data_IF_224497581130
#
_entry.id   IF_224497581130
#
_cell.length_a   1.000
_cell.length_b   1.000
_cell.length_c   1.000
_cell.angle_alpha   90.00
_cell.angle_beta   90.00
_cell.angle_gamma   90.00
#
_symmetry.space_group_name_H-M   'P 1'
#
loop_
_entity.id
_entity.type
_entity.pdbx_description
1 polymer ?
#
# COMPACT_ATOMS: atom_id res chain seq x y z
N UNK A 1 7.51 -0.05 6.83
CA UNK A 1 7.48 0.12 5.07
C UNK A 1 8.28 1.41 4.47
N UNK A 2 8.91 0.70 3.46
CA UNK A 2 9.78 2.36 2.64
C UNK A 2 8.76 2.86 1.73
N UNK A 3 9.07 3.88 1.69
CA UNK A 3 8.18 4.69 1.01
C UNK A 3 9.73 5.65 -0.09
N UNK A 4 8.91 5.64 -1.14
CA UNK A 4 9.92 6.18 -2.44
C UNK A 4 8.67 6.78 -2.79
N UNK A 5 9.43 8.20 -3.39
CA UNK A 5 8.05 9.50 -4.18
C UNK A 5 8.77 10.07 -5.61
N UNK A 6 8.17 9.84 -6.20
CA UNK A 6 8.60 10.86 -7.43
C UNK A 6 7.68 11.73 -8.11
N UNK A 7 7.49 13.10 -9.08
CA UNK A 7 6.83 13.85 -9.38
C UNK A 7 5.14 12.78 -9.86
N UNK A 8 5.78 11.63 -10.67
CA UNK A 8 4.33 10.92 -11.07
C UNK A 8 3.46 9.66 -10.23
N UNK A 9 4.40 9.22 -8.85
CA UNK A 9 4.07 8.34 -7.89
C UNK A 9 4.33 8.51 -6.87
N UNK A 10 3.61 7.36 -5.51
CA UNK A 10 4.25 7.15 -4.79
C UNK A 10 4.43 5.47 -5.20
N UNK A 11 5.54 4.69 -4.14
CA UNK A 11 5.63 3.66 -4.07
C UNK A 11 5.83 3.25 -2.81
N UNK A 12 5.27 2.35 -2.13
CA UNK A 12 5.04 2.21 -0.87
C UNK A 12 5.58 0.18 -0.95
N UNK A 13 6.60 0.32 -0.28
CA UNK A 13 7.04 -1.42 -0.29
C UNK A 13 7.25 -1.74 1.04
N UNK A 14 7.29 -2.96 1.64
CA UNK A 14 7.08 -3.65 2.58
C UNK A 14 7.43 -5.34 2.48
N UNK A 15 8.78 -6.24 3.10
CA UNK A 15 8.68 -7.14 3.09
C UNK A 15 8.07 -7.97 4.48
N UNK A 16 7.18 -8.22 3.94
CA UNK A 16 6.14 -9.36 5.40
C UNK A 16 7.21 -10.56 5.46
N UNK A 17 5.72 -11.09 6.49
CA UNK A 17 6.74 -12.42 6.96
C UNK A 17 6.64 -13.46 5.69
N UNK A 18 7.86 -14.94 5.42
CA UNK A 18 6.88 -15.36 4.47
C UNK A 18 5.54 -16.40 5.05
N UNK A 19 5.05 -16.43 6.02
CA UNK A 19 3.58 -16.94 6.31
C UNK A 19 2.97 -16.38 5.68
N UNK A 20 3.09 -14.75 5.73
CA UNK A 20 1.79 -13.80 4.73
C UNK A 20 1.46 -14.52 3.77
N UNK A 21 0.32 -15.18 3.05
CA UNK A 21 0.38 -15.09 1.58
C UNK A 21 -0.65 -13.74 1.08
N UNK A 22 0.00 -14.14 -0.31
CA UNK A 22 -1.26 -12.55 -1.12
C UNK A 22 -2.22 -12.16 -0.91
N UNK A 23 -3.36 -13.53 -0.38
CA UNK A 23 -4.96 -13.47 -0.16
C UNK A 23 -5.28 -13.14 1.29
N UNK A 24 -4.05 -12.97 2.07
CA UNK A 24 -3.85 -12.70 3.61
C UNK A 24 -3.81 -11.00 3.91
N UNK A 25 -3.38 -10.28 2.62
CA UNK A 25 -3.15 -9.22 2.28
C UNK A 25 -4.47 -8.38 2.02
N UNK A 26 -5.08 -7.10 2.42
CA UNK A 26 -5.99 -6.46 2.06
C UNK A 26 -5.69 -4.90 1.81
N UNK A 27 -5.88 -4.33 0.67
CA UNK A 27 -5.25 -3.09 0.61
C UNK A 27 -6.87 -2.26 0.31
N UNK A 28 -7.08 -1.01 1.03
CA UNK A 28 -7.82 -0.61 1.19
C UNK A 28 -7.86 0.90 0.60
N UNK A 29 -8.92 1.32 -0.15
CA UNK A 29 -8.66 3.21 -0.42
C UNK A 29 -9.94 3.46 0.64
N UNK A 30 -9.02 4.91 1.35
CA UNK A 30 -10.23 5.52 2.37
C UNK A 30 -10.92 6.56 2.25
N UNK A 31 -11.79 7.06 2.50
CA UNK A 31 -12.35 8.26 2.67
C UNK A 31 -11.02 9.89 2.95
N UNK A 32 -10.67 10.15 2.21
CA UNK A 32 -9.80 11.39 3.02
C UNK A 32 -8.18 10.91 2.32
N UNK A 33 -8.13 10.56 1.08
CA UNK A 33 -6.55 10.69 0.53
C UNK A 33 -6.06 9.28 1.11
N UNK A 34 -6.66 8.22 2.50
CA UNK A 34 -6.22 7.36 3.08
C UNK A 34 -5.85 5.90 1.95
N UNK A 35 -5.24 5.46 2.58
CA UNK A 35 -4.57 4.35 2.08
C UNK A 35 -4.62 2.85 3.56
N UNK A 36 -5.16 2.16 3.71
CA UNK A 36 -4.97 1.31 4.85
C UNK A 36 -4.32 -0.22 3.95
N UNK A 37 -3.98 -0.57 4.33
CA UNK A 37 -2.68 -2.07 4.56
C UNK A 37 -3.19 -3.39 5.38
N UNK A 38 -3.93 -4.15 5.03
CA UNK A 38 -4.09 -5.01 6.60
C UNK A 38 -3.41 -6.06 5.87
N UNK A 39 -2.48 -7.17 6.67
CA UNK A 39 -1.74 -8.70 6.39
C UNK A 39 -1.90 -9.04 7.56
N UNK A 40 -3.38 -9.96 7.59
CA UNK A 40 -3.74 -11.03 8.43
C UNK A 40 -3.56 -12.77 8.02
N UNK A 41 -2.68 -13.39 8.84
CA UNK A 41 -2.73 -14.51 8.89
C UNK A 41 -3.60 -15.38 10.21
N UNK A 42 -4.91 -15.03 9.87
CA UNK A 42 -5.83 -15.60 10.51
C UNK A 42 -5.79 -17.54 11.04
N UNK A 43 -4.89 -18.12 10.85
CA UNK A 43 -4.52 -19.34 11.24
C UNK A 43 -3.63 -19.53 12.07
N UNK A 44 -3.12 -18.54 12.60
CA UNK A 44 -1.77 -18.10 13.74
C UNK A 44 -2.23 -17.16 14.36
N UNK A 45 -1.75 -17.85 15.76
CA UNK A 45 -1.82 -16.98 17.05
C UNK A 45 -0.82 -15.89 17.14
N UNK A 46 0.16 -15.95 16.92
CA UNK A 46 1.55 -15.34 17.27
C UNK A 46 1.94 -14.38 15.89
N UNK A 47 2.59 -13.34 15.25
CA UNK A 47 3.16 -12.43 14.43
C UNK A 47 2.15 -12.85 13.39
N UNK A 48 0.47 -12.90 14.00
CA UNK A 48 -0.07 -12.87 12.93
C UNK A 48 -1.10 -11.82 11.85
N UNK A 49 -0.69 -10.64 12.79
CA UNK A 49 -1.52 -9.44 12.49
C UNK A 49 -0.56 -8.12 12.14
N UNK A 50 -0.54 -7.33 11.17
CA UNK A 50 0.02 -6.17 10.55
C UNK A 50 -0.94 -5.23 10.10
N UNK A 51 -0.59 -3.89 10.21
CA UNK A 51 -1.91 -3.16 9.87
C UNK A 51 -0.81 -1.58 9.65
N UNK A 52 -1.21 -1.12 7.98
CA UNK A 52 -0.42 0.24 8.34
C UNK A 52 -1.81 1.06 7.31
N UNK A 53 -1.65 2.96 7.76
CA UNK A 53 -2.45 3.64 7.03
C UNK A 53 -1.88 4.87 6.69
N UNK A 54 -1.97 4.80 5.70
CA UNK A 54 -1.04 5.88 4.70
C UNK A 54 -1.73 7.57 4.50
N UNK A 55 -1.39 8.52 4.86
CA UNK A 55 -2.11 9.32 4.69
C UNK A 55 -1.33 10.16 3.36
N UNK A 56 -1.81 10.76 2.30
CA UNK A 56 -1.42 11.31 1.46
C UNK A 56 -2.52 12.80 1.18
N UNK A 57 -1.27 13.93 0.51
CA UNK A 57 -1.66 15.05 1.11
C UNK A 57 -3.28 15.74 -0.26
N UNK A 58 -3.76 16.48 0.27
CA UNK A 58 -5.42 16.51 -0.35
C UNK A 58 -5.10 17.15 -1.47
N UNK A 59 -6.00 16.02 -2.44
CA UNK A 59 -6.19 15.86 -3.86
C UNK A 59 -4.53 15.76 -4.64
N UNK A 60 -3.39 14.95 -3.81
CA UNK A 60 -2.06 14.84 -4.43
C UNK A 60 -2.14 13.47 -5.36
N UNK A 61 -3.38 12.28 -4.97
CA UNK A 61 -3.10 11.29 -5.17
C UNK A 61 -4.66 10.86 -5.86
N UNK A 62 -4.33 10.11 -7.37
CA UNK A 62 -5.28 9.51 -8.03
C UNK A 62 -5.67 7.87 -7.39
N UNK A 63 -7.07 7.85 -6.52
CA UNK A 63 -7.22 7.00 -5.96
C UNK A 63 -7.74 5.85 -6.62
N UNK A 64 -8.03 6.20 -7.91
CA UNK A 64 -8.27 4.80 -8.72
C UNK A 64 -6.96 4.15 -9.68
N UNK A 65 -6.06 5.06 -9.09
CA UNK A 65 -4.47 4.15 -9.73
C UNK A 65 -4.17 3.90 -9.29
N UNK A 66 -4.31 3.06 -7.72
CA UNK A 66 -4.07 2.12 -6.82
C UNK A 66 -3.29 0.91 -7.39
N UNK A 67 -2.32 0.42 -7.36
CA UNK A 67 -1.95 -1.25 -8.12
C UNK A 67 -1.19 -1.75 -6.96
N UNK A 68 -1.02 -3.01 -6.32
CA UNK A 68 -0.48 -3.74 -5.05
C UNK A 68 -0.15 -4.85 -6.37
N UNK A 69 0.97 -5.57 -5.89
CA UNK A 69 1.79 -6.50 -6.55
C UNK A 69 2.75 -6.93 -5.57
N UNK A 70 2.92 -8.11 -5.45
CA UNK A 70 3.89 -9.18 -4.88
C UNK A 70 5.20 -9.62 -5.85
N UNK A 71 6.22 -8.97 -5.67
CA UNK A 71 6.87 -9.75 -6.07
C UNK A 71 7.74 -11.48 -5.69
N UNK A 72 8.34 -11.68 -6.12
CA UNK A 72 9.02 -13.04 -6.12
C UNK A 72 9.52 -13.25 -5.08
N UNK A 73 9.93 -12.56 -3.93
CA UNK A 73 10.60 -12.44 -2.68
C UNK A 73 9.28 -12.17 -1.42
N UNK A 74 8.21 -12.29 -1.95
CA UNK A 74 7.19 -11.87 -0.96
C UNK A 74 7.20 -10.29 -0.82
N UNK A 75 8.03 -9.60 -1.35
CA UNK A 75 7.51 -8.45 -1.09
C UNK A 75 6.82 -8.05 -2.01
N UNK A 76 5.60 -7.00 -0.43
CA UNK A 76 4.58 -6.08 -1.61
C UNK A 76 4.79 -4.57 -1.46
N UNK A 77 4.68 -4.49 -3.05
CA UNK A 77 4.94 -3.12 -3.56
C UNK A 77 3.24 -2.77 -3.68
N UNK A 78 3.11 -0.83 -3.44
CA UNK A 78 2.02 -0.61 -3.72
C UNK A 78 2.57 0.95 -4.65
N UNK A 79 1.70 0.87 -5.81
CA UNK A 79 2.47 1.87 -6.85
C UNK A 79 0.80 3.08 -6.76
N UNK A 80 1.13 4.13 -6.28
CA UNK A 80 -0.07 5.14 -6.31
C UNK A 80 0.30 6.20 -6.69
N UNK A 81 -0.59 6.18 -8.43
CA UNK A 81 -0.42 7.27 -9.14
C UNK A 81 -0.54 8.80 -8.53
N UNK A 82 0.22 9.41 -8.48
CA UNK A 82 -0.13 11.24 -8.54
C UNK A 82 -1.11 11.91 -9.63
N UNK A 83 -1.70 12.78 -9.05
CA UNK A 83 -2.60 13.73 -9.82
C UNK A 83 -1.46 14.56 -10.61
N UNK A 84 -1.69 14.71 -12.12
CA UNK A 84 -1.04 15.50 -12.93
C UNK A 84 -1.17 17.17 -12.12
N UNK A 85 -0.10 17.57 -11.75
CA UNK A 85 -0.20 19.50 -11.05
C UNK A 85 -0.56 20.31 -12.50
N UNK A 86 -1.51 20.29 -13.09
CA UNK A 86 -1.88 21.41 -14.07
C UNK A 86 -1.79 22.73 -13.22
N UNK A 87 -0.22 23.51 -13.47
CA UNK A 87 -0.19 24.63 -13.46
C UNK A 87 -1.44 25.35 -13.59
N UNK A 88 -1.82 25.95 -13.34
CA UNK A 88 -3.12 27.53 -13.77
C UNK A 88 -2.90 28.43 -13.39
#
# INVERSE_FOLDING_TARGET
MDVQTSPSEYVLTVQLPDHIKHEMVTVSVLKGNKLKVIADAWHMEEECHYEWVINFPPRDIDMGGVQAQFDASGRLAICVRRRPRYYI
#
